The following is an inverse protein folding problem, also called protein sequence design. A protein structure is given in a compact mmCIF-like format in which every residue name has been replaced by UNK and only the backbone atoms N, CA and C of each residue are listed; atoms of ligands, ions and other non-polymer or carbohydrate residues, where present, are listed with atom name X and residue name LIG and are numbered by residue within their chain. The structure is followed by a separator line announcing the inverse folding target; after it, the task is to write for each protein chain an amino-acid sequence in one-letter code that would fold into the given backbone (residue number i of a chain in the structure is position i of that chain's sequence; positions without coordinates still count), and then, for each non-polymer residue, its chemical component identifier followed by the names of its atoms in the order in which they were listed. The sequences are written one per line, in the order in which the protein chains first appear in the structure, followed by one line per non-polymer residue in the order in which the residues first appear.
data_IF_336533005969
#
_entry.id   IF_336533005969
#
_cell.length_a   1.000
_cell.length_b   1.000
_cell.length_c   1.000
_cell.angle_alpha   90.00
_cell.angle_beta   90.00
_cell.angle_gamma   90.00
#
_symmetry.space_group_name_H-M   'P 1'
#
loop_
_entity.id
_entity.type
_entity.pdbx_description
1 polymer ?
#
# COMPACT_ATOMS: atom_id res chain seq x y z
N UNK A 1 35.83 -14.37 -6.04
CA UNK A 1 35.23 -12.83 -6.61
C UNK A 1 34.23 -12.72 -5.93
N UNK A 2 32.72 -13.33 -6.13
CA UNK A 2 31.60 -13.40 -5.43
C UNK A 2 32.12 -13.07 -3.67
N UNK A 3 32.67 -13.75 -3.09
CA UNK A 3 32.90 -13.78 -1.57
C UNK A 3 33.64 -12.49 -1.35
N UNK A 4 34.48 -11.77 -2.23
CA UNK A 4 35.26 -10.50 -1.86
C UNK A 4 33.91 -9.33 -1.97
N UNK A 5 33.34 -9.60 -3.23
CA UNK A 5 31.72 -8.02 -2.98
C UNK A 5 31.12 -8.50 -1.89
N UNK A 6 31.13 -9.34 -1.33
CA UNK A 6 30.22 -9.93 -0.69
C UNK A 6 30.74 -9.23 0.90
N UNK A 7 32.03 -9.42 1.13
CA UNK A 7 32.60 -8.94 2.24
C UNK A 7 32.80 -7.72 2.52
N UNK A 8 33.30 -6.94 1.12
CA UNK A 8 32.71 -5.80 0.99
C UNK A 8 31.91 -5.03 1.37
N UNK A 9 30.40 -5.59 0.74
CA UNK A 9 29.18 -5.05 1.03
C UNK A 9 28.91 -5.02 3.09
N UNK A 10 28.93 -6.41 3.52
CA UNK A 10 28.75 -6.02 5.10
C UNK A 10 29.61 -5.32 5.60
N UNK A 11 30.98 -5.03 5.07
CA UNK A 11 31.99 -3.84 6.57
C UNK A 11 31.64 -2.61 5.90
N UNK A 12 30.84 -1.98 5.25
CA UNK A 12 30.14 -0.76 5.60
C UNK A 12 29.35 -0.27 6.48
N UNK A 13 30.03 0.26 7.75
CA UNK A 13 29.51 0.97 8.32
C UNK A 13 27.76 1.23 8.17
N UNK A 14 28.14 2.25 6.95
CA UNK A 14 26.82 3.19 6.56
C UNK A 14 25.19 2.00 6.38
N UNK A 15 25.57 0.78 6.36
CA UNK A 15 24.83 0.03 6.07
C UNK A 15 24.27 -0.48 7.07
N UNK A 16 24.32 -0.54 8.24
CA UNK A 16 24.20 -1.24 9.79
C UNK A 16 23.50 0.19 9.82
N UNK A 17 24.12 1.49 9.77
CA UNK A 17 22.92 2.88 10.46
C UNK A 17 22.08 2.59 9.33
N UNK A 18 21.90 2.69 8.15
CA UNK A 18 20.89 2.37 7.80
C UNK A 18 19.75 1.03 7.83
N UNK A 19 20.07 0.27 8.36
CA UNK A 19 19.45 -0.79 8.98
C UNK A 19 18.54 -0.65 9.86
N UNK A 20 19.01 0.16 11.13
CA UNK A 20 18.37 0.58 12.35
C UNK A 20 17.43 1.97 11.71
N UNK A 21 17.75 2.99 10.70
CA UNK A 21 16.85 4.28 10.13
C UNK A 21 15.65 3.05 9.77
N UNK A 22 15.75 1.61 9.29
CA UNK A 22 14.56 1.46 8.74
C UNK A 22 13.57 0.72 9.73
N UNK A 23 14.54 0.24 10.45
CA UNK A 23 13.61 -0.62 12.10
C UNK A 23 12.83 0.49 12.79
N UNK A 24 13.77 1.58 13.17
CA UNK A 24 12.93 2.89 13.90
C UNK A 24 11.94 3.17 12.77
N UNK A 25 12.16 3.13 11.71
CA UNK A 25 10.51 4.39 10.75
C UNK A 25 9.65 3.13 10.43
N UNK A 26 10.15 1.88 10.35
CA UNK A 26 9.44 0.52 10.85
C UNK A 26 8.28 0.81 11.80
N UNK A 27 8.72 0.70 13.13
CA UNK A 27 8.26 1.06 14.34
C UNK A 27 7.48 2.41 14.61
N UNK A 28 7.83 3.40 14.13
CA UNK A 28 7.19 4.55 14.21
C UNK A 28 5.79 4.18 13.22
N UNK A 29 5.68 3.94 11.86
CA UNK A 29 4.67 4.04 11.52
C UNK A 29 3.76 2.98 11.68
N UNK A 30 4.19 1.58 12.51
CA UNK A 30 3.25 0.40 12.39
C UNK A 30 2.44 0.73 13.73
N UNK A 31 3.22 1.53 14.46
CA UNK A 31 2.70 2.22 15.79
C UNK A 31 1.65 3.46 15.72
N UNK A 32 1.70 4.31 14.51
CA UNK A 32 1.13 5.37 14.51
C UNK A 32 -0.36 4.36 13.95
N UNK A 33 0.02 3.75 13.20
CA UNK A 33 -1.46 2.64 12.61
C UNK A 33 -2.28 1.75 13.54
N UNK A 34 -1.45 1.34 14.45
CA UNK A 34 -2.12 0.48 15.64
C UNK A 34 -3.18 1.92 16.44
N UNK A 35 -1.94 3.19 16.60
CA UNK A 35 -2.60 3.98 17.79
C UNK A 35 -3.79 4.79 16.81
N UNK A 36 -4.33 4.64 15.33
CA UNK A 36 -5.07 5.10 14.70
C UNK A 36 -6.56 4.37 14.70
N UNK A 37 -5.96 2.77 14.57
CA UNK A 37 -7.10 1.82 14.70
C UNK A 37 -7.95 1.50 16.44
N UNK A 38 -7.17 2.17 16.76
CA UNK A 38 -7.34 1.75 18.48
C UNK A 38 -8.42 3.16 18.70
N UNK A 39 -7.84 4.17 18.20
CA UNK A 39 -8.67 5.53 17.95
C UNK A 39 -10.10 5.61 17.44
N UNK A 40 -9.99 5.00 16.46
CA UNK A 40 -10.94 4.42 15.20
C UNK A 40 -12.34 3.64 15.86
N UNK A 41 -11.73 2.27 16.45
CA UNK A 41 -12.64 1.61 17.30
C UNK A 41 -13.18 2.46 18.42
N UNK A 42 -12.54 3.49 19.23
CA UNK A 42 -12.58 4.27 20.34
C UNK A 42 -14.32 5.11 20.02
N UNK A 43 -13.64 6.05 18.64
CA UNK A 43 -14.28 6.67 18.14
C UNK A 43 -15.99 6.08 17.91
N UNK A 44 -16.10 5.05 17.65
CA UNK A 44 -17.41 4.01 17.12
C UNK A 44 -18.40 3.82 18.08
N UNK A 45 -17.70 3.56 19.55
CA UNK A 45 -18.10 3.45 20.38
C UNK A 45 -18.37 4.94 21.18
N UNK A 46 -18.15 6.06 20.64
CA UNK A 46 -18.36 7.49 21.08
C UNK A 46 -19.38 8.03 20.49
N UNK A 47 -19.59 7.49 19.65
CA UNK A 47 -21.10 7.68 18.50
C UNK A 47 -21.92 7.10 19.02
N UNK A 48 -22.07 6.17 20.19
CA UNK A 48 -23.30 5.25 20.60
C UNK A 48 -23.48 5.69 21.54
N UNK A 49 -22.56 5.95 22.33
CA UNK A 49 -22.61 7.13 23.99
C UNK A 49 -23.22 7.86 23.49
N UNK A 50 -22.89 9.05 23.13
CA UNK A 50 -23.57 9.97 22.29
C UNK A 50 -24.88 10.01 22.32
N UNK A 51 -25.69 9.10 21.11
CA UNK A 51 -26.93 9.22 20.97
C UNK A 51 -27.40 8.55 22.12
N UNK A 52 -26.98 7.68 22.92
CA UNK A 52 -27.29 6.91 24.38
C UNK A 52 -27.76 8.45 25.19
N UNK A 53 -27.08 9.42 25.10
CA UNK A 53 -27.03 9.81 26.36
C UNK A 53 -27.91 11.42 25.58
N UNK A 54 -27.82 11.43 24.94
CA UNK A 54 -28.68 12.81 23.94
C UNK A 54 -30.52 12.54 23.99
N UNK A 55 -30.33 11.07 24.42
CA UNK A 55 -31.76 10.15 24.31
C UNK A 55 -32.11 10.22 25.44
N UNK A 56 -31.06 10.25 26.69
CA UNK A 56 -31.80 10.27 27.92
C UNK A 56 -31.91 11.12 28.88
N UNK A 57 -30.98 12.63 28.00
CA UNK A 57 -31.68 13.94 28.80
C UNK A 57 -32.72 14.52 27.92
N UNK A 58 -33.46 13.84 26.36
CA UNK A 58 -34.89 13.92 25.78
C UNK A 58 -35.82 13.35 27.06
N UNK A 59 -34.98 12.31 27.30
CA UNK A 59 -36.08 11.09 28.66
C UNK A 59 -36.59 12.30 29.83
N UNK A 60 -35.80 12.75 30.53
CA UNK A 60 -35.68 13.45 31.72
C UNK A 60 -36.22 14.49 31.32
N UNK A 61 -36.51 15.07 30.31
CA UNK A 61 -37.25 16.25 29.89
C UNK A 61 -38.61 15.96 29.70
N UNK A 62 -39.08 14.85 28.93
CA UNK A 62 -40.25 14.47 28.57
C UNK A 62 -41.15 13.93 30.05
N UNK A 63 -39.96 13.43 30.87
CA UNK A 63 -40.30 13.21 33.06
C UNK A 63 -41.17 14.34 33.08
N UNK A 64 -39.84 15.51 33.00
CA UNK A 64 -40.51 16.80 33.66
C UNK A 64 -41.76 17.42 33.16
N UNK A 65 -42.16 17.46 31.55
CA UNK A 65 -43.18 17.76 31.22
C UNK A 65 -44.61 17.66 31.78
N UNK A 66 -44.35 15.85 31.76
CA UNK A 66 -45.55 15.28 32.51
C UNK A 66 -45.80 15.44 33.95
N UNK A 67 -44.65 16.03 34.91
CA UNK A 67 -44.75 16.67 36.16
C UNK A 67 -45.33 17.63 36.13
N UNK A 68 -45.00 18.41 35.18
CA UNK A 68 -45.59 20.51 35.28
C UNK A 68 -47.28 20.33 35.04
N UNK A 69 -47.81 18.90 34.39
CA UNK A 69 -49.32 18.48 34.03
C UNK A 69 -49.53 19.41 33.15
N UNK A 70 -48.77 19.93 31.94
CA UNK A 70 -48.96 20.37 30.80
C UNK A 70 -49.25 20.32 29.36
N UNK A 71 -49.31 18.68 29.78
CA UNK A 71 -49.34 17.72 28.51
C UNK A 71 -51.18 17.22 28.35
N UNK A 72 -51.75 17.78 27.66
CA UNK A 72 -53.06 16.67 26.97
C UNK A 72 -53.34 15.05 27.11
N UNK A 73 -54.15 14.53 27.07
CA UNK A 73 -54.05 13.18 27.04
C UNK A 73 -53.81 12.67 25.64
N UNK A 74 -54.11 13.17 25.14
CA UNK A 74 -53.49 12.90 23.37
C UNK A 74 -51.67 12.93 23.80
N UNK A 75 -51.27 13.83 24.04
CA UNK A 75 -50.22 14.46 23.76
C UNK A 75 -49.17 13.31 24.95
N UNK A 76 -50.20 13.21 26.15
CA UNK A 76 -49.64 11.96 26.93
C UNK A 76 -49.04 10.55 26.30
N UNK A 77 -50.20 10.35 25.35
CA UNK A 77 -50.33 8.72 24.65
C UNK A 77 -48.52 8.96 23.97
N UNK A 78 -48.99 10.14 22.97
CA UNK A 78 -48.03 9.98 22.09
C UNK A 78 -46.03 10.15 22.48
N UNK A 79 -46.32 10.99 23.62
CA UNK A 79 -45.08 10.65 24.37
C UNK A 79 -44.99 9.44 25.08
N UNK A 80 -45.84 8.49 25.74
CA UNK A 80 -45.42 7.11 26.03
C UNK A 80 -44.63 6.15 24.55
N UNK A 81 -45.69 6.61 23.83
CA UNK A 81 -44.80 5.78 22.39
C UNK A 81 -43.89 6.32 22.38
N UNK A 82 -43.38 7.92 22.11
CA UNK A 82 -42.11 8.19 21.83
C UNK A 82 -41.26 7.59 22.92
N UNK A 83 -41.31 7.66 23.81
CA UNK A 83 -40.76 6.86 25.18
C UNK A 83 -40.05 5.29 24.68
N UNK A 84 -40.79 4.39 24.50
CA UNK A 84 -40.98 3.19 24.32
C UNK A 84 -39.86 3.20 23.01
N UNK A 85 -39.90 4.08 22.00
CA UNK A 85 -39.08 3.66 21.15
C UNK A 85 -37.60 4.23 21.36
N UNK A 86 -37.45 4.95 22.19
CA UNK A 86 -36.44 5.85 22.87
C UNK A 86 -35.62 4.70 23.34
N UNK A 87 -36.30 4.10 24.50
CA UNK A 87 -35.63 3.17 25.36
C UNK A 87 -35.18 1.41 24.00
N UNK A 88 -35.81 1.32 23.03
CA UNK A 88 -35.82 0.57 21.96
C UNK A 88 -34.51 1.27 21.64
N UNK A 89 -34.09 2.31 20.81
CA UNK A 89 -33.04 2.69 20.45
C UNK A 89 -31.85 2.66 21.16
N UNK A 90 -32.18 3.33 22.82
CA UNK A 90 -31.02 2.54 23.86
C UNK A 90 -30.39 1.15 24.05
N UNK A 91 -31.38 0.33 24.25
CA UNK A 91 -31.08 -0.91 24.17
C UNK A 91 -30.27 -1.44 22.49
N UNK A 92 -30.63 -0.88 21.36
CA UNK A 92 -29.57 -1.23 20.29
C UNK A 92 -28.57 -0.86 20.14
N UNK A 93 -27.89 0.62 20.95
CA UNK A 93 -27.17 1.12 20.69
C UNK A 93 -26.38 0.61 22.04
N UNK A 94 -26.74 0.64 23.17
CA UNK A 94 -26.00 -0.50 24.13
C UNK A 94 -25.20 -1.80 23.77
N UNK A 95 -26.23 -2.18 22.94
CA UNK A 95 -25.96 -3.90 22.23
C UNK A 95 -24.56 -3.62 21.40
N UNK A 96 -24.89 -2.47 20.45
CA UNK A 96 -23.83 -2.62 19.64
C UNK A 96 -22.34 -2.10 20.18
N UNK A 97 -22.73 -1.39 21.30
CA UNK A 97 -21.09 -0.58 21.96
C UNK A 97 -20.39 -2.30 22.57
N UNK A 98 -21.43 -3.37 23.32
CA UNK A 98 -20.84 -4.47 23.83
C UNK A 98 -20.43 -5.38 22.66
N UNK A 99 -20.76 -5.11 21.41
CA UNK A 99 -20.65 -6.01 20.36
C UNK A 99 -18.84 -5.68 19.39
N UNK A 100 -19.21 -4.16 19.55
CA UNK A 100 -17.80 -3.07 18.90
C UNK A 100 -16.66 -3.48 20.14
N UNK A 101 -17.13 -3.84 21.81
CA UNK A 101 -16.07 -4.15 22.57
C UNK A 101 -15.18 -5.62 22.67
N UNK A 102 -16.15 -6.41 22.39
CA UNK A 102 -16.11 -8.02 22.43
C UNK A 102 -15.39 -8.27 20.64
N UNK A 103 -15.74 -6.87 19.71
CA UNK A 103 -15.16 -7.82 18.56
C UNK A 103 -15.72 -8.77 18.22
N UNK A 104 -16.62 -8.93 17.88
CA UNK A 104 -18.49 -9.86 17.75
C UNK A 104 -18.40 -9.46 16.09
N UNK A 105 -17.45 -9.44 15.19
CA UNK A 105 -17.64 -9.29 14.01
C UNK A 105 -18.63 -10.05 13.13
N UNK A 106 -18.85 -11.33 13.54
CA UNK A 106 -20.12 -11.34 12.92
C UNK A 106 -21.45 -11.02 12.92
N UNK A 107 -21.80 -10.55 14.19
CA UNK A 107 -23.01 -9.50 14.61
C UNK A 107 -23.18 -7.82 13.58
N UNK A 108 -21.60 -7.24 13.86
CA UNK A 108 -20.93 -5.93 13.47
C UNK A 108 -21.18 -6.41 12.17
N UNK A 109 -20.95 -7.56 11.02
CA UNK A 109 -21.00 -7.47 9.22
C UNK A 109 -22.79 -7.55 9.35
N UNK A 110 -23.26 -8.27 9.76
CA UNK A 110 -24.91 -8.67 9.29
C UNK A 110 -25.55 -7.36 9.97
N UNK A 111 -25.07 -6.43 10.76
CA UNK A 111 -26.10 -5.01 10.82
C UNK A 111 -25.01 -3.96 9.97
N UNK A 112 -24.13 -4.38 9.39
CA UNK A 112 -23.94 -3.11 8.48
C UNK A 112 -24.37 -3.48 7.29
N UNK A 113 -24.36 -5.10 6.53
CA UNK A 113 -24.79 -5.66 5.39
C UNK A 113 -26.63 -5.37 5.55
N UNK A 114 -27.69 -5.16 6.57
CA UNK A 114 -28.60 -5.19 6.44
C UNK A 114 -29.08 -3.04 6.36
N UNK A 115 -27.96 -2.62 6.32
CA UNK A 115 -27.68 -1.42 6.05
C UNK A 115 -27.75 -0.48 4.49
N UNK A 116 -26.90 -1.62 4.05
CA UNK A 116 -26.64 -2.03 2.58
C UNK A 116 -27.33 -2.14 1.38
N UNK A 117 -28.23 -2.51 2.03
CA UNK A 117 -29.08 -2.79 0.92
C UNK A 117 -31.00 -2.51 1.47
N UNK A 118 -31.36 -1.59 0.65
CA UNK A 118 -33.21 -1.47 1.08
C UNK A 118 -34.10 -2.65 0.87
N UNK A 119 -35.14 -2.46 1.67
CA UNK A 119 -36.15 -3.48 2.02
C UNK A 119 -36.62 -4.05 0.73
N UNK A 120 -36.50 -3.55 -0.71
CA UNK A 120 -36.68 -4.23 -2.32
C UNK A 120 -35.53 -5.16 -2.66
N UNK A 121 -34.60 -4.93 -1.75
CA UNK A 121 -33.08 -5.99 -1.93
C UNK A 121 -32.19 -5.29 -3.01
N UNK A 122 -31.89 -3.89 -3.07
CA UNK A 122 -31.43 -2.96 -4.22
C UNK A 122 -30.33 -2.12 -3.24
N UNK A 123 -29.14 -1.96 -3.83
CA UNK A 123 -28.28 -1.36 -2.83
C UNK A 123 -28.65 0.32 -2.89
N UNK A 124 -28.83 0.06 -1.15
CA UNK A 124 -28.67 1.63 -0.87
C UNK A 124 -28.25 2.98 -1.36
N UNK A 125 -29.22 3.70 -1.59
CA UNK A 125 -27.95 5.04 -2.18
C UNK A 125 -27.10 5.86 -0.62
N UNK A 126 -26.17 6.11 -0.65
CA UNK A 126 -25.50 6.21 0.93
C UNK A 126 -24.79 8.09 0.25
N UNK A 127 -24.97 9.04 1.09
CA UNK A 127 -25.44 10.17 0.82
C UNK A 127 -24.00 10.56 2.58
N UNK A 128 -23.44 11.34 1.90
CA UNK A 128 -22.18 11.99 3.14
C UNK A 128 -22.58 13.57 2.94
N UNK A 129 -23.19 14.25 4.12
CA UNK A 129 -23.78 15.27 3.90
C UNK A 129 -23.00 15.97 5.55
N UNK A 130 -22.86 17.27 5.49
CA UNK A 130 -22.07 17.92 6.70
C UNK A 130 -22.53 19.28 6.49
N UNK A 131 -22.10 20.29 7.45
CA UNK A 131 -22.88 21.98 6.98
C UNK A 131 -21.70 22.28 5.58
N UNK A 132 -20.67 21.49 5.67
CA UNK A 132 -20.20 21.89 4.68
C UNK A 132 -19.51 21.11 3.06
N UNK A 133 -20.43 20.16 3.57
CA UNK A 133 -20.49 18.91 2.24
C UNK A 133 -22.00 19.13 2.20
N UNK A 134 -22.49 19.35 0.70
CA UNK A 134 -24.13 19.14 0.57
C UNK A 134 -23.40 18.21 -0.69
N UNK A 135 -24.78 17.54 -0.89
CA UNK A 135 -25.13 16.54 -2.07
C UNK A 135 -23.55 15.72 -2.64
N UNK A 136 -22.67 14.47 -1.20
CA UNK A 136 -22.12 14.10 -1.93
C UNK A 136 -22.10 12.43 -1.78
N UNK A 137 -22.79 12.35 -2.67
CA UNK A 137 -23.43 10.43 -3.50
C UNK A 137 -22.08 9.57 -2.97
N UNK A 138 -22.30 8.65 -2.70
CA UNK A 138 -21.33 7.26 -2.62
C UNK A 138 -21.70 6.62 -3.92
N UNK A 139 -20.57 6.73 -4.87
CA UNK A 139 -20.82 5.55 -6.04
C UNK A 139 -21.65 4.13 -5.85
N UNK A 140 -22.52 4.05 -6.16
CA UNK A 140 -23.14 2.91 -6.58
C UNK A 140 -22.30 1.41 -6.75
N UNK A 141 -21.00 1.21 -7.16
CA UNK A 141 -19.79 0.84 -6.97
C UNK A 141 -19.34 0.35 -6.04
N UNK A 142 -19.33 1.35 -5.12
CA UNK A 142 -18.67 1.67 -3.92
C UNK A 142 -19.22 0.99 -2.97
N UNK A 143 -20.78 1.03 -2.73
CA UNK A 143 -21.33 0.37 -2.22
C UNK A 143 -21.52 -1.11 -2.33
N UNK A 144 -21.32 -1.79 -3.41
CA UNK A 144 -21.26 -3.46 -4.17
C UNK A 144 -20.17 -3.83 -3.79
N UNK A 145 -19.41 -3.09 -3.72
CA UNK A 145 -17.89 -3.82 -3.16
C UNK A 145 -18.12 -3.53 -1.66
N UNK A 146 -18.33 -2.63 -0.66
CA UNK A 146 -18.39 -2.68 0.32
C UNK A 146 -19.14 -4.09 0.81
N UNK A 147 -20.58 -4.29 0.22
CA UNK A 147 -21.18 -5.74 0.55
C UNK A 147 -20.90 -6.63 0.30
N UNK A 148 -19.96 -6.57 -0.97
CA UNK A 148 -19.10 -7.84 -1.36
C UNK A 148 -17.97 -8.49 -0.27
N UNK A 149 -17.50 -7.26 0.05
CA UNK A 149 -16.11 -7.39 1.08
C UNK A 149 -16.35 -7.74 2.60
N UNK A 150 -17.77 -6.88 2.98
CA UNK A 150 -18.40 -7.58 4.15
C UNK A 150 -18.88 -9.14 4.30
N UNK A 151 -19.51 -9.45 3.29
CA UNK A 151 -20.46 -10.71 3.13
C UNK A 151 -18.68 -11.82 2.75
N UNK A 152 -17.66 -11.10 2.15
CA UNK A 152 -16.37 -11.87 2.03
C UNK A 152 -15.80 -12.34 3.18
N UNK A 153 -16.20 -11.25 3.91
CA UNK A 153 -15.06 -11.44 5.66
C UNK A 153 -16.07 -12.03 6.25
N UNK A 154 -17.34 -11.95 6.29
CA UNK A 154 -18.10 -13.06 7.51
C UNK A 154 -18.08 -14.54 7.04
N UNK A 155 -18.11 -14.40 5.55
CA UNK A 155 -18.29 -15.71 5.11
C UNK A 155 -16.93 -16.50 5.79
N UNK A 156 -15.66 -15.94 5.59
CA UNK A 156 -13.99 -16.41 5.89
C UNK A 156 -13.91 -16.29 7.37
N UNK A 157 -14.64 -15.82 7.95
CA UNK A 157 -14.58 -15.56 9.66
C UNK A 157 -13.37 -14.61 9.92
N UNK A 158 -13.02 -13.53 8.88
CA UNK A 158 -12.26 -12.86 9.14
C UNK A 158 -12.35 -11.32 9.63
N UNK A 159 -11.38 -11.18 10.54
CA UNK A 159 -11.87 -10.06 11.78
C UNK A 159 -11.37 -8.80 10.57
N UNK A 160 -12.23 -7.66 11.29
CA UNK A 160 -11.82 -6.25 10.18
C UNK A 160 -11.60 -5.30 10.82
N UNK A 161 -11.24 -3.99 10.30
CA UNK A 161 -11.18 -2.22 11.08
C UNK A 161 -12.49 -1.56 10.90
N UNK A 162 -12.29 -1.12 11.84
CA UNK A 162 -13.64 0.25 11.58
C UNK A 162 -13.04 0.81 11.09
N UNK A 163 -13.97 2.32 10.51
CA UNK A 163 -15.21 1.95 10.51
C UNK A 163 -15.77 0.96 8.68
N UNK A 164 -17.01 0.58 9.43
CA UNK A 164 -17.62 -1.00 8.33
C UNK A 164 -18.27 -0.40 7.30
N UNK A 165 -18.93 1.42 7.27
CA UNK A 165 -19.98 1.32 6.60
C UNK A 165 -19.58 1.46 5.19
N UNK A 166 -18.60 2.06 4.86
CA UNK A 166 -18.35 2.34 3.31
C UNK A 166 -16.72 1.74 3.37
N UNK A 167 -16.32 0.67 2.18
CA UNK A 167 -15.10 0.60 1.54
C UNK A 167 -14.69 1.34 0.34
N UNK A 168 -13.62 2.38 0.86
CA UNK A 168 -12.91 3.25 -0.14
C UNK A 168 -12.20 2.65 -1.62
N UNK A 169 -12.96 2.99 -2.55
CA UNK A 169 -12.55 2.33 -3.47
C UNK A 169 -12.05 3.33 -4.87
N UNK A 170 -11.68 3.28 -5.67
CA UNK A 170 -10.48 4.02 -6.61
C UNK A 170 -11.84 4.86 -7.42
N UNK A 171 -13.06 4.14 -7.25
CA UNK A 171 -14.62 4.96 -8.10
C UNK A 171 -14.69 6.38 -7.24
N UNK A 172 -14.66 6.31 -6.18
CA UNK A 172 -14.48 7.97 -5.13
C UNK A 172 -13.66 8.78 -5.68
N UNK A 173 -13.72 9.97 -6.15
CA UNK A 173 -13.15 11.06 -6.24
C UNK A 173 -13.46 12.45 -5.71
N UNK A 174 -13.11 12.50 -4.64
CA UNK A 174 -13.44 13.55 -3.76
C UNK A 174 -13.16 15.38 -4.28
N UNK A 175 -13.73 16.36 -4.76
CA UNK A 175 -13.80 17.47 -5.59
C UNK A 175 -12.67 18.40 -4.74
N UNK A 176 -13.09 18.19 -3.29
CA UNK A 176 -12.60 19.30 -2.43
C UNK A 176 -11.43 18.55 -1.05
N UNK A 177 -10.88 19.41 -0.52
CA UNK A 177 -10.63 18.61 0.78
C UNK A 177 -11.85 18.36 1.73
N UNK A 178 -12.66 19.04 1.60
CA UNK A 178 -13.72 18.63 2.60
C UNK A 178 -14.51 17.45 2.10
N UNK A 179 -15.11 17.27 0.84
CA UNK A 179 -15.43 16.24 0.65
C UNK A 179 -14.24 14.94 0.99
N UNK A 180 -13.02 15.18 0.83
CA UNK A 180 -12.28 14.19 0.71
C UNK A 180 -11.86 13.79 2.41
N UNK A 181 -11.97 14.42 3.61
CA UNK A 181 -11.98 14.58 5.10
C UNK A 181 -13.19 13.68 5.19
N UNK A 182 -14.32 13.85 4.33
CA UNK A 182 -15.78 13.18 4.89
C UNK A 182 -15.38 12.45 4.53
N UNK A 183 -15.21 11.70 3.29
CA UNK A 183 -15.48 10.40 2.75
C UNK A 183 -14.31 9.77 3.95
N UNK A 184 -13.18 10.01 3.89
CA UNK A 184 -12.05 9.59 4.84
C UNK A 184 -12.63 9.46 6.71
N UNK A 185 -13.63 10.19 7.10
CA UNK A 185 -14.29 9.52 8.41
C UNK A 185 -14.94 8.37 8.19
N UNK A 186 -15.92 8.51 7.27
CA UNK A 186 -16.59 7.65 7.08
C UNK A 186 -16.02 5.92 6.03
N UNK A 187 -14.64 6.12 5.42
CA UNK A 187 -14.16 4.95 5.02
C UNK A 187 -12.92 4.30 5.49
N UNK A 188 -11.63 5.64 6.01
CA UNK A 188 -10.77 5.10 6.30
C UNK A 188 -10.63 4.42 6.92
N UNK A 189 -10.30 2.61 6.73
CA UNK A 189 -9.63 1.49 7.75
C UNK A 189 -8.66 1.90 8.08
N UNK A 190 -7.97 1.79 8.72
CA UNK A 190 -6.62 1.92 9.46
C UNK A 190 -6.61 0.08 9.63
N UNK A 191 -6.03 -0.73 8.59
CA UNK A 191 -5.89 -2.17 8.53
C UNK A 191 -4.93 -2.47 9.29
N UNK A 192 -5.47 -3.09 9.89
CA UNK A 192 -4.00 -3.94 11.07
C UNK A 192 -3.78 -5.35 10.60
N UNK A 193 -1.97 -5.44 10.90
CA UNK A 193 -1.94 -7.00 10.89
C UNK A 193 -1.02 -7.01 9.44
N UNK A 194 -0.32 -8.06 9.80
CA UNK A 194 0.90 -8.08 8.91
C UNK A 194 0.71 -7.84 7.20
N UNK A 195 -0.24 -8.22 6.88
CA UNK A 195 -0.56 -8.92 5.55
C UNK A 195 -1.21 -7.40 4.81
N UNK A 196 -1.76 -6.68 5.79
CA UNK A 196 -2.10 -5.55 5.20
C UNK A 196 -1.05 -4.27 5.18
N UNK A 197 -0.19 -4.49 6.20
CA UNK A 197 1.02 -3.92 5.92
C UNK A 197 1.75 -4.35 4.86
N UNK A 198 2.53 -5.30 4.60
CA UNK A 198 2.67 -5.70 3.48
C UNK A 198 2.28 -5.14 2.12
N UNK A 199 1.14 -5.14 1.90
CA UNK A 199 -0.02 -4.49 0.79
C UNK A 199 0.18 -3.06 0.57
N UNK A 200 0.51 -2.00 1.68
CA UNK A 200 0.36 -0.79 1.81
C UNK A 200 1.81 -0.64 1.61
N UNK A 201 3.21 -1.47 1.83
CA UNK A 201 4.55 -1.32 1.25
C UNK A 201 4.61 -1.24 0.04
N UNK A 202 4.31 -2.21 -0.62
CA UNK A 202 4.08 -2.13 -2.23
C UNK A 202 3.09 -1.23 -2.77
N UNK A 203 2.16 -0.75 -2.50
CA UNK A 203 1.04 0.29 -2.71
C UNK A 203 1.67 1.72 -2.93
N UNK A 204 2.11 1.72 -1.72
CA UNK A 204 2.52 3.56 -1.84
C UNK A 204 3.82 3.50 -1.87
N UNK A 205 4.55 4.65 -1.10
CA UNK A 205 6.14 5.52 -1.94
C UNK A 205 7.48 4.44 -1.45
N UNK A 206 6.50 3.52 -0.66
CA UNK A 206 8.44 2.63 -0.22
C UNK A 206 9.07 2.22 -0.98
N UNK A 207 8.67 1.79 -2.23
CA UNK A 207 9.02 1.34 -3.66
C UNK A 207 10.58 2.13 -3.75
N UNK A 208 10.42 4.02 -3.44
CA UNK A 208 11.28 4.53 -3.72
C UNK A 208 12.34 4.90 -2.35
N UNK A 209 12.14 4.31 -1.46
CA UNK A 209 13.53 4.44 -0.46
C UNK A 209 14.14 2.62 -1.31
N UNK A 210 13.32 1.90 -1.27
CA UNK A 210 14.34 0.51 -2.02
C UNK A 210 14.95 0.93 -3.01
N UNK A 211 14.89 1.88 -4.39
CA UNK A 211 14.91 2.04 -5.49
C UNK A 211 16.05 3.26 -4.61
N UNK A 212 16.25 4.39 -4.03
CA UNK A 212 17.31 5.02 -2.87
C UNK A 212 18.41 4.37 -2.38
N UNK A 213 18.38 2.71 -2.03
CA UNK A 213 19.22 2.59 -1.85
C UNK A 213 20.09 1.73 -2.58
N UNK A 214 19.18 1.29 -3.47
CA UNK A 214 19.82 0.38 -4.77
C UNK A 214 20.52 1.01 -5.09
N UNK A 215 20.74 2.46 -5.79
CA UNK A 215 20.81 3.55 -6.02
C UNK A 215 22.24 3.97 -5.46
N UNK A 216 22.07 3.99 -4.32
CA UNK A 216 23.42 4.56 -3.18
C UNK A 216 24.33 3.50 -3.08
N UNK A 217 23.90 2.80 -2.19
CA UNK A 217 24.43 0.90 -2.75
C UNK A 217 25.36 0.14 -3.91
N UNK A 218 24.46 0.25 -4.61
CA UNK A 218 25.39 0.20 -6.40
C UNK A 218 26.19 1.14 -6.87
N UNK A 219 25.71 2.32 -7.09
CA UNK A 219 25.67 3.15 -7.44
C UNK A 219 27.66 3.52 -6.86
N UNK A 220 27.73 3.32 -5.29
CA UNK A 220 29.31 3.48 -5.28
C UNK A 220 29.73 2.31 -5.40
N UNK A 221 29.21 1.09 -4.84
CA UNK A 221 29.70 -0.19 -5.25
C UNK A 221 30.57 -0.58 -6.70
N UNK A 222 29.65 -0.03 -7.86
CA UNK A 222 30.38 -0.30 -9.46
C UNK A 222 30.89 1.28 -10.34
N UNK A 223 30.73 2.42 -9.31
CA UNK A 223 31.76 3.30 -9.49
C UNK A 223 32.95 2.73 -9.16
N UNK A 224 33.02 2.22 -7.70
CA UNK A 224 34.58 1.64 -7.58
C UNK A 224 35.16 0.97 -8.25
N UNK A 225 34.07 -0.21 -9.03
CA UNK A 225 35.20 -0.93 -9.63
C UNK A 225 35.63 -0.53 -11.06
N UNK A 226 35.26 0.52 -11.50
CA UNK A 226 35.65 1.36 -12.50
C UNK A 226 36.68 2.54 -11.92
N UNK A 227 37.09 2.97 -10.69
CA UNK A 227 38.12 3.99 -10.24
C UNK A 227 39.41 3.21 -9.83
N UNK A 228 40.17 2.96 -10.43
CA UNK A 228 41.61 3.02 -10.57
C UNK A 228 42.53 2.73 -8.62
N UNK A 229 42.16 3.51 -7.85
CA UNK A 229 42.41 3.67 -6.65
C UNK A 229 42.15 2.50 -5.50
N UNK A 230 41.07 1.61 -6.36
CA UNK A 230 40.94 0.71 -5.09
C UNK A 230 41.92 -0.62 -5.34
N UNK A 231 42.21 -0.55 -4.19
CA UNK A 231 43.35 -1.80 -3.83
C UNK A 231 43.03 -3.06 -4.10
N UNK A 232 42.01 -3.15 -3.91
CA UNK A 232 41.54 -4.64 -4.38
C UNK A 232 41.49 -5.23 -5.73
N UNK A 233 40.76 -4.39 -6.45
CA UNK A 233 40.43 -4.33 -7.92
C UNK A 233 41.88 -4.11 -8.31
N UNK A 234 42.43 -3.17 -8.57
CA UNK A 234 44.01 -3.35 -8.72
C UNK A 234 44.71 -4.60 -8.30
N UNK A 235 44.41 -5.01 -7.03
CA UNK A 235 44.75 -6.66 -6.99
C UNK A 235 44.30 -7.66 -8.13
N UNK A 236 43.17 -7.32 -8.16
CA UNK A 236 42.66 -8.69 -9.24
C UNK A 236 42.88 -8.31 -10.55
N UNK A 237 43.11 -6.88 -10.95
CA UNK A 237 43.76 -6.56 -12.27
C UNK A 237 45.16 -6.85 -12.42
N UNK A 238 45.99 -6.74 -11.35
CA UNK A 238 47.35 -6.77 -11.59
C UNK A 238 47.49 -8.93 -11.28
N UNK A 239 46.83 -9.63 -10.62
CA UNK A 239 46.31 -11.18 -10.52
C UNK A 239 46.03 -11.65 -11.75
N UNK A 240 45.86 -11.25 -13.00
CA UNK A 240 45.78 -11.27 -14.46
C UNK A 240 44.06 -12.04 -14.67
N UNK A 241 42.90 -11.08 -13.52
CA UNK A 241 41.72 -11.01 -13.93
C UNK A 241 41.11 -10.21 -14.88
N UNK A 242 40.67 -11.16 -15.94
CA UNK A 242 40.13 -9.81 -17.40
C UNK A 242 39.04 -8.98 -16.62
N UNK A 243 38.64 -7.71 -17.36
CA UNK A 243 37.78 -6.80 -16.83
C UNK A 243 36.57 -7.51 -16.98
N UNK A 244 36.40 -8.12 -18.26
CA UNK A 244 34.84 -8.74 -18.70
C UNK A 244 34.47 -9.98 -17.50
N UNK A 245 35.91 -10.68 -16.36
CA UNK A 245 35.20 -11.44 -15.61
C UNK A 245 35.29 -10.54 -14.01
N UNK A 246 35.74 -10.21 -13.62
CA UNK A 246 35.09 -8.78 -13.02
C UNK A 246 34.09 -8.23 -12.96
N UNK A 247 33.69 -7.66 -14.29
CA UNK A 247 32.21 -6.87 -14.24
C UNK A 247 31.38 -7.84 -14.10
N UNK A 248 31.18 -8.74 -15.40
CA UNK A 248 30.10 -9.97 -14.84
C UNK A 248 29.84 -10.58 -13.60
N UNK A 249 30.65 -11.16 -12.75
CA UNK A 249 30.95 -11.31 -10.96
C UNK A 249 30.18 -10.21 -10.25
N UNK A 250 30.63 -9.12 -10.61
CA UNK A 250 29.75 -7.65 -10.43
C UNK A 250 28.53 -7.70 -10.79
N UNK A 251 27.93 -8.03 -11.91
CA UNK A 251 26.33 -7.76 -12.21
C UNK A 251 25.67 -9.30 -11.83
N UNK A 252 26.45 -10.71 -11.31
CA UNK A 252 26.21 -11.36 -10.62
C UNK A 252 25.85 -11.30 -9.83
N UNK A 253 26.56 -11.13 -8.54
CA UNK A 253 26.30 -10.83 -7.18
C UNK A 253 25.91 -9.93 -6.13
N UNK A 254 25.53 -8.61 -7.67
CA UNK A 254 24.85 -7.62 -7.23
C UNK A 254 23.71 -7.72 -7.53
N UNK A 255 23.41 -8.41 -8.58
CA UNK A 255 22.06 -8.68 -8.66
C UNK A 255 21.25 -9.83 -8.06
N UNK A 256 22.03 -11.25 -7.32
CA UNK A 256 22.01 -11.68 -5.79
C UNK A 256 21.61 -10.96 -4.81
N UNK A 257 22.32 -9.83 -4.44
CA UNK A 257 22.06 -9.01 -3.34
C UNK A 257 21.30 -7.91 -3.40
N UNK A 258 20.94 -7.55 -4.55
CA UNK A 258 19.37 -6.93 -4.77
C UNK A 258 18.29 -7.61 -4.50
N UNK A 259 18.31 -8.68 -4.78
CA UNK A 259 16.94 -9.58 -4.52
C UNK A 259 16.91 -10.36 -3.08
N UNK A 260 18.04 -10.37 -2.63
CA UNK A 260 17.89 -10.57 -0.94
C UNK A 260 17.19 -9.03 -0.37
N UNK A 261 18.17 -7.89 -0.43
CA UNK A 261 17.88 -6.81 -0.09
C UNK A 261 16.75 -6.60 -0.41
N UNK A 262 15.70 -6.71 -1.46
CA UNK A 262 14.29 -6.51 -2.09
C UNK A 262 13.40 -7.39 -0.86
N UNK A 263 14.03 -8.66 -0.47
CA UNK A 263 13.32 -9.53 0.50
C UNK A 263 13.32 -9.42 1.64
N UNK A 264 14.45 -8.54 1.99
CA UNK A 264 15.02 -8.58 3.56
C UNK A 264 14.02 -7.20 4.10
N UNK A 265 14.10 -6.37 2.98
CA UNK A 265 13.09 -4.92 3.65
C UNK A 265 11.62 -5.34 4.09
N UNK A 266 10.41 -6.16 2.97
CA UNK A 266 9.56 -6.99 3.77
C UNK A 266 9.35 -7.19 4.96
N UNK A 267 10.33 -8.39 4.71
CA UNK A 267 10.80 -9.28 6.06
C UNK A 267 10.42 -8.00 7.46
N UNK A 268 11.71 -7.46 7.08
CA UNK A 268 11.70 -6.80 8.48
C UNK A 268 10.63 -5.77 8.35
N UNK A 269 9.52 -5.27 7.89
CA UNK A 269 8.49 -4.82 8.44
C UNK A 269 7.62 -5.68 8.29
N UNK A 270 7.32 -6.52 7.87
CA UNK A 270 6.81 -7.71 8.53
C UNK A 270 6.96 -7.76 9.74
N UNK A 271 8.21 -8.09 10.32
CA UNK A 271 8.50 -8.91 11.47
C UNK A 271 7.97 -7.80 12.57
N UNK A 272 8.34 -6.22 12.09
CA UNK A 272 7.96 -5.57 13.53
C UNK A 272 6.58 -5.20 13.24
N UNK A 273 5.85 -5.19 12.33
CA UNK A 273 3.85 -5.24 12.60
C UNK A 273 3.62 -6.48 13.10
N UNK A 274 4.27 -7.80 13.03
CA UNK A 274 4.24 -8.91 13.42
C UNK A 274 4.07 -8.54 14.98
N UNK A 275 4.97 -7.95 15.84
CA UNK A 275 5.38 -8.18 17.25
C UNK A 275 4.80 -6.68 17.49
N UNK A 276 3.89 -5.47 16.96
CA UNK A 276 3.51 -4.45 17.11
C UNK A 276 1.59 -4.99 17.52
N UNK A 277 1.17 -5.52 16.12
CA UNK A 277 0.00 -6.09 15.96
C UNK A 277 -0.60 -7.24 15.92
N UNK A 278 0.14 -8.10 15.90
CA UNK A 278 0.33 -10.10 15.42
C UNK A 278 0.22 -10.37 13.86
N UNK A 279 -0.16 -11.54 13.61
CA UNK A 279 -0.24 -11.79 12.45
C UNK A 279 -1.70 -11.69 12.13
N UNK A 280 -1.85 -10.74 10.59
CA UNK A 280 -3.17 -10.98 10.03
C UNK A 280 -3.34 -12.53 8.83
N UNK A 281 -4.38 -12.90 8.65
CA UNK A 281 -4.72 -13.47 7.42
C UNK A 281 -4.33 -13.03 6.05
N UNK A 282 -3.49 -14.44 5.15
CA UNK A 282 -3.47 -13.83 3.97
C UNK A 282 -4.77 -14.00 2.53
N UNK A 283 -5.92 -14.20 3.24
CA UNK A 283 -6.92 -14.36 2.95
C UNK A 283 -7.96 -12.99 3.09
N UNK A 284 -7.00 -12.28 3.60
CA UNK A 284 -8.43 -10.41 3.41
C UNK A 284 -8.33 -10.54 2.38
N UNK A 285 -9.61 -10.10 1.88
CA UNK A 285 -10.40 -9.54 0.36
C UNK A 285 -9.88 -7.86 0.24
N UNK A 286 -9.16 -8.22 -1.18
CA UNK A 286 -8.55 -6.85 -1.65
C UNK A 286 -9.60 -6.69 -2.96
N UNK A 287 -10.09 -5.30 -2.80
CA UNK A 287 -10.79 -5.38 -4.38
C UNK A 287 -9.36 -4.78 -5.77
N UNK A 288 -9.58 -5.84 -6.37
CA UNK A 288 -9.20 -5.40 -7.56
C UNK A 288 -9.49 -5.28 -9.24
N UNK A 289 -9.31 -4.03 -9.70
CA UNK A 289 -9.98 -3.58 -10.86
C UNK A 289 -9.97 -4.40 -12.54
N UNK A 290 -11.04 -4.23 -13.08
CA UNK A 290 -10.38 -5.03 -14.12
C UNK A 290 -10.92 -4.52 -15.28
N UNK A 291 -10.41 -4.51 -16.43
CA UNK A 291 -10.78 -3.40 -17.54
C UNK A 291 -11.21 -4.21 -18.37
N UNK A 292 -12.86 -4.04 -18.66
CA UNK A 292 -13.86 -4.40 -19.59
C UNK A 292 -14.07 -4.10 -20.94
N UNK A 293 -13.45 -2.78 -21.00
CA UNK A 293 -13.41 -1.99 -22.81
C UNK A 293 -11.99 -1.09 -22.64
N UNK A 294 -11.61 -1.31 -24.16
CA UNK A 294 -10.60 -0.74 -24.98
C UNK A 294 -10.68 0.65 -24.82
N UNK A 295 -12.04 1.40 -24.29
CA UNK A 295 -12.29 3.22 -24.19
C UNK A 295 -11.83 3.35 -22.63
N UNK A 296 -11.25 4.21 -22.09
CA UNK A 296 -11.09 4.75 -20.95
C UNK A 296 -12.88 5.39 -20.38
N UNK A 297 -13.65 4.79 -19.59
CA UNK A 297 -14.27 5.23 -18.93
C UNK A 297 -14.60 4.51 -17.60
N UNK A 298 -15.27 4.98 -16.26
CA UNK A 298 -14.87 3.92 -14.89
C UNK A 298 -15.82 3.37 -15.47
N UNK A 299 -17.16 3.04 -16.45
CA UNK A 299 -17.57 1.96 -16.84
C UNK A 299 -17.33 0.77 -17.36
N UNK A 300 -16.25 1.14 -18.05
CA UNK A 300 -14.64 -0.02 -18.35
C UNK A 300 -14.10 -0.44 -17.57
N UNK A 301 -13.82 -0.27 -16.48
CA UNK A 301 -13.91 -0.69 -15.16
C UNK A 301 -14.75 -2.07 -14.66
N UNK A 302 -14.72 -3.28 -14.34
CA UNK A 302 -15.36 -4.18 -13.04
C UNK A 302 -14.44 -4.51 -12.44
N UNK A 303 -14.97 -4.90 -11.03
CA UNK A 303 -13.79 -5.37 -9.56
C UNK A 303 -14.12 -6.89 -9.66
N UNK A 304 -13.50 -7.64 -9.01
CA UNK A 304 -13.19 -8.60 -8.44
C UNK A 304 -12.79 -8.37 -7.26
N UNK A 305 -12.86 -9.28 -5.98
CA UNK A 305 -12.71 -9.82 -4.75
C UNK A 305 -11.78 -10.57 -4.69
N UNK A 306 -10.57 -10.25 -4.24
CA UNK A 306 -9.35 -11.35 -3.88
C UNK A 306 -8.54 -11.58 -3.14
N UNK A 307 -8.16 -12.67 -2.22
CA UNK A 307 -7.21 -12.64 -1.29
C UNK A 307 -6.09 -11.92 -1.93
N UNK A 308 -5.68 -11.04 -0.41
CA UNK A 308 -4.41 -10.40 -0.49
C UNK A 308 -3.44 -11.05 -0.91
N UNK A 309 -2.98 -12.07 -0.57
CA UNK A 309 -1.90 -13.43 -0.79
C UNK A 309 -1.84 -13.36 -2.29
N UNK A 310 -3.18 -12.88 -3.14
CA UNK A 310 -2.91 -13.02 -4.84
C UNK A 310 -1.79 -11.44 -5.03
N UNK A 311 -2.44 -10.41 -4.61
CA UNK A 311 -2.14 -9.02 -4.78
C UNK A 311 -0.54 -9.19 -4.47
N UNK A 312 -0.36 -9.62 -2.78
CA UNK A 312 1.34 -9.92 -2.65
C UNK A 312 2.04 -10.28 -2.78
N UNK A 313 1.55 -11.31 -3.58
CA UNK A 313 2.48 -12.53 -4.99
C UNK A 313 3.01 -11.60 -6.11
N UNK A 314 1.84 -10.90 -6.85
CA UNK A 314 2.06 -10.11 -8.16
C UNK A 314 2.88 -8.87 -7.72
N UNK A 315 2.88 -8.47 -6.84
CA UNK A 315 3.27 -6.78 -6.05
C UNK A 315 4.81 -7.15 -6.10
N UNK A 316 5.60 -8.41 -4.99
CA UNK A 316 6.50 -8.94 -4.88
C UNK A 316 7.31 -8.98 -6.12
N UNK A 317 6.93 -10.00 -7.37
CA UNK A 317 7.56 -10.60 -8.60
C UNK A 317 7.61 -9.20 -9.34
N UNK A 318 6.94 -7.87 -9.09
CA UNK A 318 7.26 -7.19 -9.92
C UNK A 318 7.98 -6.07 -9.31
N UNK A 319 8.29 -6.20 -7.28
CA UNK A 319 9.36 -5.69 -6.51
C UNK A 319 10.55 -6.07 -7.48
N UNK A 320 10.55 -7.37 -7.27
CA UNK A 320 11.92 -7.73 -7.40
C UNK A 320 12.53 -7.34 -8.98
N UNK A 321 11.35 -7.77 -9.54
CA UNK A 321 11.84 -7.38 -11.35
C UNK A 321 12.25 -5.87 -11.16
N UNK A 322 11.54 -4.84 -11.15
CA UNK A 322 12.17 -3.50 -10.96
C UNK A 322 13.21 -3.05 -10.13
N UNK A 323 13.72 -3.27 -8.62
CA UNK A 323 14.95 -4.02 -8.20
C UNK A 323 15.54 -3.72 -8.99
N UNK A 324 15.66 -4.84 -9.43
CA UNK A 324 17.01 -5.42 -10.53
C UNK A 324 16.81 -4.68 -11.93
N UNK A 325 16.04 -4.18 -12.65
CA UNK A 325 15.90 -3.08 -13.89
C UNK A 325 17.34 -2.08 -12.63
N UNK A 326 16.61 -1.49 -12.06
CA UNK A 326 17.55 -0.16 -11.35
C UNK A 326 18.72 -0.29 -10.60
N UNK A 327 18.58 -1.55 -10.42
CA UNK A 327 20.38 -1.98 -10.12
C UNK A 327 21.17 -2.10 -11.52
N UNK A 328 20.62 -2.40 -12.84
CA UNK A 328 21.11 -2.49 -14.04
C UNK A 328 21.13 -0.88 -14.43
N UNK A 329 20.38 -0.29 -14.42
CA UNK A 329 20.22 1.48 -14.77
C UNK A 329 21.59 1.86 -14.26
N UNK A 330 21.22 2.08 -12.56
CA UNK A 330 22.60 2.60 -11.66
C UNK A 330 24.23 1.96 -12.52
N UNK A 331 24.44 0.60 -12.73
CA UNK A 331 25.17 0.12 -12.82
C UNK A 331 26.09 0.93 -14.14
N UNK A 332 25.05 0.61 -15.28
CA UNK A 332 25.46 0.88 -16.94
C UNK A 332 26.14 2.89 -16.29
N UNK A 333 25.08 3.76 -15.69
CA UNK A 333 25.67 5.05 -15.38
C UNK A 333 26.95 4.93 -14.44
N UNK A 334 27.07 4.38 -13.51
CA UNK A 334 28.23 4.07 -13.00
C UNK A 334 29.52 4.02 -14.05
N UNK A 335 29.59 3.14 -14.99
CA UNK A 335 31.00 2.11 -15.76
C UNK A 335 30.90 3.60 -16.67
N UNK A 336 30.04 4.53 -17.25
CA UNK A 336 30.24 5.72 -17.69
C UNK A 336 30.73 6.63 -16.78
N UNK A 337 30.44 7.41 -16.05
CA UNK A 337 30.53 8.46 -15.26
C UNK A 337 31.90 8.21 -14.13
N UNK A 338 32.25 6.78 -13.83
CA UNK A 338 33.57 6.62 -12.85
C UNK A 338 33.83 7.64 -11.83
N UNK A 339 32.70 7.95 -11.19
CA UNK A 339 32.70 8.59 -10.17
C UNK A 339 31.76 8.25 -8.95
N UNK A 340 31.67 7.88 -7.62
CA UNK A 340 31.03 7.53 -6.72
C UNK A 340 29.65 8.42 -6.34
N UNK A 341 29.95 9.65 -6.63
CA UNK A 341 29.11 10.78 -6.51
C UNK A 341 28.33 11.03 -7.08
N UNK A 342 28.87 11.11 -8.66
CA UNK A 342 28.23 11.89 -9.91
C UNK A 342 27.38 10.68 -10.04
N UNK A 343 27.46 9.02 -10.22
CA UNK A 343 27.25 8.42 -10.65
C UNK A 343 25.52 8.20 -9.60
N UNK A 344 25.77 8.15 -8.24
CA UNK A 344 24.80 8.16 -7.88
C UNK A 344 23.90 9.73 -8.06
N UNK A 345 24.05 10.50 -7.77
CA UNK A 345 23.28 11.81 -8.13
C UNK A 345 23.07 12.09 -9.81
N UNK A 346 23.65 11.51 -10.87
CA UNK A 346 23.00 11.08 -12.21
C UNK A 346 21.66 9.92 -12.21
N UNK A 347 21.89 9.09 -11.76
CA UNK A 347 21.35 7.65 -11.63
C UNK A 347 19.78 8.55 -11.02
N UNK A 348 19.82 8.85 -9.74
CA UNK A 348 18.82 9.33 -8.87
C UNK A 348 17.72 10.42 -9.98
N UNK A 349 18.84 11.44 -10.30
CA UNK A 349 17.83 12.56 -11.40
C UNK A 349 17.12 11.52 -12.25
N UNK A 350 17.97 11.03 -13.34
CA UNK A 350 17.28 10.42 -14.37
C UNK A 350 16.22 8.98 -13.88
N UNK A 351 16.13 8.69 -12.62
CA UNK A 351 14.73 7.98 -12.08
C UNK A 351 14.01 8.78 -12.28
N UNK A 352 13.72 9.56 -11.42
CA UNK A 352 12.94 11.03 -11.11
C UNK A 352 12.95 11.22 -12.09
N UNK A 353 13.19 11.74 -13.25
CA UNK A 353 12.57 12.62 -14.14
C UNK A 353 12.11 11.60 -15.38
N UNK A 354 12.45 10.36 -15.11
CA UNK A 354 11.76 9.43 -16.18
C UNK A 354 10.51 8.97 -15.67
N UNK A 355 10.44 8.96 -14.25
CA UNK A 355 9.27 8.41 -13.86
C UNK A 355 8.33 9.50 -13.59
N UNK A 356 8.28 10.97 -14.08
CA UNK A 356 7.02 11.40 -14.21
C UNK A 356 6.26 11.21 -15.67
N UNK A 357 6.80 10.25 -16.24
CA UNK A 357 6.33 10.43 -17.81
C UNK A 357 5.68 8.43 -17.47
N UNK A 358 4.21 9.06 -16.63
CA UNK A 358 3.38 8.12 -16.51
C UNK A 358 3.10 7.31 -17.80
N UNK A 359 3.82 6.19 -18.19
CA UNK A 359 2.78 5.65 -19.52
C UNK A 359 3.74 3.95 -19.54
N UNK A 360 2.53 3.05 -19.92
CA UNK A 360 2.74 1.84 -19.71
C UNK A 360 3.46 1.02 -19.98
N UNK A 361 4.76 1.56 -21.12
CA UNK A 361 5.83 1.30 -21.47
C UNK A 361 7.02 1.70 -21.23
N UNK A 362 6.73 2.40 -20.22
CA UNK A 362 7.88 3.09 -19.71
C UNK A 362 8.04 2.54 -18.64
N UNK A 363 9.30 1.43 -17.68
CA UNK A 363 9.66 1.05 -16.90
C UNK A 363 9.73 1.43 -15.22
N UNK A 364 9.97 2.83 -15.64
CA UNK A 364 10.48 4.28 -14.50
C UNK A 364 8.98 4.42 -13.74
N UNK A 365 8.29 4.03 -14.56
CA UNK A 365 6.70 4.95 -13.80
C UNK A 365 6.30 3.49 -13.15
N UNK A 366 7.02 2.38 -12.44
CA UNK A 366 6.17 0.94 -12.12
C UNK A 366 6.63 1.30 -10.39
N UNK A 367 6.95 2.36 -9.72
CA UNK A 367 7.06 2.55 -8.65
C UNK A 367 5.75 2.11 -7.52
N UNK A 368 4.87 1.97 -8.45
CA UNK A 368 3.28 1.30 -7.20
C UNK A 368 3.51 0.09 -7.65
N UNK A 369 3.98 -0.96 -7.46
CA UNK A 369 4.04 -2.03 -8.13
C UNK A 369 2.68 -3.10 -7.70
N UNK A 370 2.55 -2.44 -6.76
CA UNK A 370 0.98 -2.60 -5.61
C UNK A 370 -0.81 -2.55 -6.42
N UNK A 371 -0.18 -0.86 -6.67
CA UNK A 371 -1.13 -0.76 -7.98
C UNK A 371 -1.49 -1.30 -9.05
N UNK A 372 -0.09 -1.86 -9.80
CA UNK A 372 -0.38 -2.24 -10.96
C UNK A 372 -0.33 -3.71 -10.36
N UNK A 373 -0.49 -4.32 -9.37
CA UNK A 373 -1.13 -5.82 -8.93
C UNK A 373 -2.22 -5.70 -9.33
N UNK A 374 -3.30 -5.08 -7.92
CA UNK A 374 -4.76 -4.56 -8.22
C UNK A 374 -5.36 -4.09 -9.19
N UNK A 375 -4.36 -3.54 -10.08
CA UNK A 375 -5.33 -2.75 -11.24
C UNK A 375 -5.53 -1.23 -11.02
N UNK A 376 -5.83 -0.91 -9.87
CA UNK A 376 -5.67 0.41 -9.36
C UNK A 376 -4.99 1.94 -9.97
N UNK A 377 -3.99 1.13 -10.83
CA UNK A 377 -3.15 2.57 -11.48
C UNK A 377 -3.63 3.03 -12.43
N UNK A 378 -4.68 2.09 -13.29
CA UNK A 378 -5.42 2.59 -14.70
C UNK A 378 -6.18 3.28 -14.55
N UNK A 379 -6.79 3.33 -13.09
CA UNK A 379 -7.93 4.48 -12.89
C UNK A 379 -7.35 5.61 -12.37
N UNK A 380 -6.14 5.75 -11.48
CA UNK A 380 -5.67 6.45 -11.41
C UNK A 380 -5.01 7.26 -12.17
N UNK A 381 -3.89 6.67 -13.47
CA UNK A 381 -3.16 7.49 -14.56
C UNK A 381 -4.30 7.50 -15.53
N UNK A 382 -5.82 7.01 -15.89
CA UNK A 382 -6.47 7.16 -16.84
C UNK A 382 -6.41 6.71 -18.27
N UNK A 383 -5.93 5.51 -17.88
CA UNK A 383 -5.54 4.34 -18.33
C UNK A 383 -6.32 3.07 -18.83
N UNK A 384 -6.03 2.38 -19.69
CA UNK A 384 -6.60 1.12 -19.53
C UNK A 384 -5.41 0.02 -19.82
N UNK A 385 -4.02 0.62 -19.74
CA UNK A 385 -2.90 -0.29 -20.39
C UNK A 385 -1.85 -1.22 -19.43
N UNK A 386 -1.89 -0.58 -18.06
CA UNK A 386 -1.47 -1.66 -16.76
C UNK A 386 -2.14 -2.56 -16.77
N UNK A 387 -1.27 -3.60 -16.83
CA UNK A 387 -1.79 -5.30 -16.09
C UNK A 387 -0.27 -6.15 -16.10
N UNK A 388 -0.62 -6.58 -14.71
CA UNK A 388 0.46 -7.28 -14.64
C UNK A 388 1.60 -8.29 -15.03
N UNK A 389 0.98 -8.72 -16.33
CA UNK A 389 2.01 -9.39 -17.78
C UNK A 389 2.56 -8.78 -18.15
N UNK A 390 2.05 -7.44 -18.71
CA UNK A 390 2.72 -6.31 -19.84
C UNK A 390 3.70 -5.75 -18.62
N UNK A 391 3.48 -5.26 -17.64
CA UNK A 391 4.48 -4.88 -17.04
C UNK A 391 5.52 -5.55 -16.48
N UNK A 392 5.47 -7.58 -16.33
CA UNK A 392 6.75 -8.06 -16.29
C UNK A 392 7.21 -8.12 -17.38
N UNK A 393 6.45 -8.09 -18.65
CA UNK A 393 7.16 -8.27 -19.77
C UNK A 393 8.14 -7.44 -20.05
N UNK A 394 7.77 -6.27 -19.97
CA UNK A 394 8.67 -4.78 -20.31
C UNK A 394 9.67 -5.03 -19.36
N UNK A 395 9.83 -4.88 -18.12
CA UNK A 395 10.53 -5.28 -16.98
C UNK A 395 11.83 -6.43 -17.56
N UNK A 396 11.38 -7.60 -17.93
CA UNK A 396 12.31 -9.10 -18.19
C UNK A 396 12.95 -8.02 -19.83
N UNK A 397 12.13 -7.58 -20.66
CA UNK A 397 13.18 -7.09 -21.70
C UNK A 397 14.02 -5.72 -21.35
N UNK A 398 13.33 -5.03 -20.35
CA UNK A 398 14.50 -3.85 -20.00
C UNK A 398 15.93 -4.50 -19.15
N UNK A 399 15.52 -5.10 -18.70
CA UNK A 399 16.81 -5.79 -17.93
C UNK A 399 17.59 -6.77 -18.68
N UNK A 400 16.77 -7.82 -19.76
CA UNK A 400 17.89 -8.29 -20.99
C UNK A 400 18.56 -7.22 -21.58
N UNK A 401 18.30 -6.44 -22.30
CA UNK A 401 18.91 -4.83 -22.71
C UNK A 401 19.80 -4.81 -22.16
N UNK A 402 19.73 -4.34 -20.74
CA UNK A 402 20.77 -3.38 -20.23
C UNK A 402 22.32 -4.10 -19.74
N UNK A 403 21.72 -5.86 -19.45
CA UNK A 403 22.19 -6.61 -19.23
C UNK A 403 23.42 -7.58 -20.22
N UNK A 404 22.81 -7.25 -21.58
CA UNK A 404 23.52 -7.18 -22.46
C UNK A 404 24.38 -6.45 -22.74
N UNK A 405 24.19 -4.75 -23.01
CA UNK A 405 24.60 -3.67 -23.10
C UNK A 405 25.76 -3.81 -22.13
N UNK A 406 25.68 -3.98 -20.94
CA UNK A 406 26.92 -3.95 -20.14
C UNK A 406 28.04 -5.17 -20.14
N UNK A 407 27.19 -6.14 -20.69
CA UNK A 407 28.29 -7.36 -21.31
C UNK A 407 29.26 -6.90 -22.53
N UNK A 408 28.32 -6.37 -23.39
CA UNK A 408 28.82 -6.00 -24.52
C UNK A 408 30.48 -4.99 -24.37
N UNK A 409 30.01 -3.79 -23.09
CA UNK A 409 30.54 -3.13 -22.80
C UNK A 409 32.03 -3.49 -21.95
N UNK A 410 31.96 -4.64 -21.12
CA UNK A 410 32.76 -5.10 -20.39
C UNK A 410 33.93 -5.53 -21.98
N UNK A 411 33.11 -6.39 -22.63
CA UNK A 411 34.09 -7.48 -23.83
C UNK A 411 34.86 -6.65 -24.50
N UNK A 412 34.44 -5.27 -24.80
CA UNK A 412 34.83 -4.47 -25.67
C UNK A 412 35.91 -3.35 -25.16
N UNK A 413 35.88 -3.17 -23.98
CA UNK A 413 36.89 -2.81 -23.24
C UNK A 413 38.12 -3.71 -22.81
N UNK A 414 37.79 -5.17 -22.35
CA UNK A 414 38.97 -6.31 -22.28
C UNK A 414 39.57 -6.24 -23.58
N UNK A 415 38.99 -6.06 -24.40
CA UNK A 415 39.32 -6.45 -26.09
C UNK A 415 40.17 -5.71 -26.44
N UNK A 416 39.96 -4.10 -26.02
CA UNK A 416 41.22 -2.98 -26.09
C UNK A 416 42.48 -3.34 -25.36
N UNK A 417 42.44 -3.87 -24.59
CA UNK A 417 43.04 -3.91 -23.53
C UNK A 417 44.50 -4.67 -23.86
N UNK A 418 43.88 -6.25 -24.37
CA UNK A 418 44.78 -7.19 -25.42
C UNK A 418 45.49 -6.44 -26.73
N UNK A 419 45.35 -5.66 -26.95
CA UNK A 419 45.65 -5.04 -28.37
C UNK A 419 46.68 -3.86 -28.12
N UNK A 420 46.84 -3.52 -26.82
CA UNK A 420 47.99 -2.46 -26.21
C UNK A 420 49.29 -3.48 -25.51
N UNK A 421 48.93 -4.50 -25.11
CA UNK A 421 49.82 -5.26 -24.50
C UNK A 421 50.30 -6.33 -26.00
#
# INVERSE_FOLDING_TARGET
MCNLFFKYFIKQKKNILFFIMLIILGFVISSISKFENDKNTKKQIEIHESVIDDIKLSLEHFKLELKEGKLSEEDKKLNEESQKDYIKIIEIRSRMIDKIKNSDWEYLYDKELENLKDSDGEFTIIDLNNDLVKDYHINKLTVEVTFETLTYLKKHNIPSAHPLNIQRTEFEQPRTSEESNLLDYHSKKTLVGTSHRLWDFFTNNLVLIYTFIIVVTFGILFSKLEESQNKTIRFLKTSGASKFRIVSSGLFTGGILTIILGLLIPTIFFGIEFLISGSSSLKYPITTYIVKSDYYSFMSFGYKIVPISDVLTKSLILFLLYGIFIFLVTSTISTFVKSSVKSVILSFGLIATLQMFNKWYNPFSYWRVGKIADGSINILSKTITYSFDKSCKILVIGICILTILLICIAFIQDRRRNGYA
#
